data_IF_830898907466
#
_entry.id   IF_830898907466
#
_cell.length_a   1.000
_cell.length_b   1.000
_cell.length_c   1.000
_cell.angle_alpha   90.00
_cell.angle_beta   90.00
_cell.angle_gamma   90.00
#
_symmetry.space_group_name_H-M   'P 1'
#
loop_
_entity.id
_entity.type
_entity.pdbx_description
1 polymer ?
#
# COMPACT_ATOMS: atom_id res chain seq x y z
N UNK A 1 15.06 -55.33 7.35
CA UNK A 1 13.67 -55.73 7.41
C UNK A 1 12.96 -57.06 8.41
N UNK A 2 12.03 -56.40 9.43
CA UNK A 2 11.03 -55.61 8.54
C UNK A 2 9.98 -54.88 9.67
N UNK A 3 9.97 -53.90 10.08
CA UNK A 3 9.03 -53.38 9.84
C UNK A 3 7.95 -52.95 10.69
N UNK A 4 7.60 -51.75 11.58
CA UNK A 4 6.80 -51.48 12.22
C UNK A 4 5.38 -51.57 13.25
N UNK A 5 5.14 -50.49 13.90
CA UNK A 5 4.07 -50.08 14.97
C UNK A 5 3.75 -50.96 16.32
N UNK A 6 3.58 -50.22 17.68
CA UNK A 6 2.44 -49.44 17.98
C UNK A 6 2.40 -49.51 19.57
N UNK A 7 2.10 -47.81 19.49
CA UNK A 7 1.51 -47.01 20.45
C UNK A 7 2.19 -46.80 21.91
N UNK A 8 1.45 -45.43 22.85
CA UNK A 8 1.99 -45.65 24.16
C UNK A 8 2.21 -43.93 24.61
N UNK A 9 1.48 -42.80 24.38
CA UNK A 9 0.41 -42.42 25.51
C UNK A 9 1.28 -41.28 26.40
N UNK A 10 1.41 -39.97 26.64
CA UNK A 10 1.10 -38.97 27.60
C UNK A 10 0.69 -38.06 27.82
N UNK A 11 -0.49 -37.72 28.40
CA UNK A 11 -0.87 -36.53 28.59
C UNK A 11 -0.33 -35.07 28.71
N UNK A 12 -0.53 -33.74 28.50
CA UNK A 12 -0.20 -32.92 28.78
C UNK A 12 -1.40 -31.89 28.27
N UNK A 13 -2.23 -31.29 29.37
CA UNK A 13 -3.20 -30.20 29.60
C UNK A 13 -2.26 -28.97 29.55
N UNK A 14 -2.27 -28.23 28.89
CA UNK A 14 -2.16 -26.65 29.46
C UNK A 14 -2.50 -25.87 27.98
N UNK A 15 -3.40 -25.49 26.83
CA UNK A 15 -3.32 -24.41 26.26
C UNK A 15 -4.53 -23.23 26.50
N UNK A 16 -3.74 -22.10 27.48
CA UNK A 16 -4.58 -21.29 27.53
C UNK A 16 -4.69 -20.49 26.30
N UNK A 17 -6.16 -19.82 26.05
CA UNK A 17 -6.62 -18.40 25.43
C UNK A 17 -5.25 -17.69 24.89
N UNK A 18 -5.43 -16.93 23.81
CA UNK A 18 -5.56 -15.99 23.46
C UNK A 18 -6.49 -15.86 21.69
N UNK A 19 -7.26 -15.39 22.20
CA UNK A 19 -7.56 -14.35 20.88
C UNK A 19 -7.10 -14.79 19.28
N UNK A 20 -8.31 -15.12 18.68
CA UNK A 20 -8.41 -15.18 17.28
C UNK A 20 -8.80 -13.76 16.71
N UNK A 21 -8.06 -12.31 16.60
CA UNK A 21 -7.89 -11.27 16.75
C UNK A 21 -8.98 -11.08 15.11
N UNK A 22 -9.69 -10.43 14.97
CA UNK A 22 -10.64 -10.17 14.17
C UNK A 22 -9.44 -9.75 12.69
N UNK A 23 -9.81 -10.56 11.81
CA UNK A 23 -9.36 -10.51 10.19
C UNK A 23 -10.29 -9.11 9.73
N UNK A 24 -9.87 -7.87 9.80
CA UNK A 24 -10.06 -6.91 9.02
C UNK A 24 -9.45 -6.84 8.02
N UNK A 25 -10.55 -7.02 6.69
CA UNK A 25 -10.63 -6.33 5.53
C UNK A 25 -9.45 -6.63 4.74
N UNK A 26 -9.61 -7.31 4.28
CA UNK A 26 -8.41 -7.05 2.51
C UNK A 26 -9.16 -6.27 1.68
N UNK A 27 -9.40 -5.90 1.27
CA UNK A 27 -10.89 -5.57 -0.17
C UNK A 27 -10.15 -4.85 -1.19
N UNK A 28 -10.06 -6.31 -2.18
CA UNK A 28 -9.91 -6.92 -3.76
C UNK A 28 -10.66 -6.34 -3.95
N UNK A 29 -11.06 -5.28 -4.89
CA UNK A 29 -11.95 -5.07 -5.81
C UNK A 29 -12.36 -4.92 -7.43
N UNK A 30 -12.00 -6.05 -8.13
CA UNK A 30 -11.80 -5.56 -9.11
C UNK A 30 -12.39 -5.42 -10.46
N UNK A 31 -12.41 -4.52 -11.25
CA UNK A 31 -12.90 -4.18 -12.70
C UNK A 31 -14.29 -3.95 -12.61
N UNK A 32 -14.82 -2.70 -13.11
CA UNK A 32 -15.71 -2.25 -14.73
C UNK A 32 -15.50 -0.46 -14.42
N UNK A 33 -15.07 0.53 -15.25
CA UNK A 33 -15.33 1.76 -15.16
C UNK A 33 -16.46 2.16 -15.57
N UNK A 34 -16.40 3.29 -14.06
CA UNK A 34 -18.04 4.60 -14.39
C UNK A 34 -17.18 5.97 -13.66
N UNK A 35 -16.12 6.73 -14.89
CA UNK A 35 -16.11 8.00 -14.55
C UNK A 35 -16.94 8.93 -14.51
N UNK A 36 -17.80 8.78 -13.18
CA UNK A 36 -18.40 10.55 -13.19
C UNK A 36 -18.28 11.05 -12.05
N UNK A 37 -17.35 12.21 -11.86
CA UNK A 37 -17.12 13.15 -11.33
C UNK A 37 -15.61 13.60 -11.24
N UNK A 38 -15.12 14.23 -12.07
CA UNK A 38 -14.06 15.35 -12.17
C UNK A 38 -14.09 16.05 -11.26
N UNK A 39 -13.25 16.34 -9.86
CA UNK A 39 -13.11 17.55 -9.89
C UNK A 39 -11.68 18.16 -9.70
N UNK A 40 -11.43 18.58 -10.85
CA UNK A 40 -10.36 19.05 -10.96
C UNK A 40 -10.25 20.62 -10.29
N UNK A 41 -9.32 20.96 -9.48
CA UNK A 41 -8.76 21.64 -8.38
C UNK A 41 -7.88 22.44 -8.55
N UNK A 42 -7.32 23.78 -8.89
CA UNK A 42 -5.58 24.15 -9.24
C UNK A 42 -4.74 23.87 -7.77
N UNK A 43 -3.52 23.30 -8.79
CA UNK A 43 -2.24 23.07 -7.79
C UNK A 43 -2.19 24.60 -6.91
N UNK A 44 -1.90 24.70 -6.07
CA UNK A 44 -1.23 25.60 -4.96
C UNK A 44 -2.03 25.78 -3.70
N UNK A 45 -3.26 26.21 -3.59
CA UNK A 45 -3.60 26.32 -2.15
C UNK A 45 -3.90 25.00 -1.07
N UNK A 46 -3.08 25.72 0.07
CA UNK A 46 -3.13 25.19 1.36
C UNK A 46 -4.31 24.27 1.76
N UNK A 47 -4.88 23.30 1.74
CA UNK A 47 -6.24 22.60 1.97
C UNK A 47 -6.93 22.29 0.46
N UNK A 48 -6.44 22.45 -0.81
CA UNK A 48 -6.70 22.23 -1.76
C UNK A 48 -5.81 20.73 -2.29
N UNK A 49 -7.08 19.89 -3.03
CA UNK A 49 -6.80 18.07 -3.52
C UNK A 49 -6.09 19.26 -5.27
N UNK A 50 -4.93 18.56 -5.55
CA UNK A 50 -4.32 18.55 -7.27
C UNK A 50 -4.96 17.41 -7.57
N UNK A 51 -4.67 17.54 -9.14
CA UNK A 51 -4.96 16.37 -9.49
C UNK A 51 -7.05 16.03 -9.70
N UNK A 52 -6.73 15.06 -10.11
CA UNK A 52 -7.98 14.05 -10.55
C UNK A 52 -8.25 13.10 -9.15
N UNK A 53 -8.90 13.01 -8.59
CA UNK A 53 -9.72 12.46 -7.46
C UNK A 53 -9.50 10.98 -8.14
N UNK A 54 -9.01 9.89 -7.59
CA UNK A 54 -9.24 8.15 -7.81
C UNK A 54 -10.09 7.83 -7.12
N UNK A 55 -11.44 7.92 -7.13
CA UNK A 55 -12.67 8.03 -6.20
C UNK A 55 -12.58 6.39 -5.95
N UNK A 56 -12.04 5.55 -6.78
CA UNK A 56 -12.17 4.10 -6.61
C UNK A 56 -11.33 3.71 -5.41
N UNK A 57 -10.22 4.61 -5.79
CA UNK A 57 -9.25 4.00 -4.76
C UNK A 57 -9.06 5.17 -2.80
N UNK A 58 -10.18 5.59 -2.84
CA UNK A 58 -10.90 6.27 -1.39
C UNK A 58 -11.50 5.98 -0.64
N UNK A 59 -10.81 5.37 0.41
CA UNK A 59 -11.24 4.54 1.43
C UNK A 59 -11.04 5.23 2.79
N UNK A 60 -11.78 4.81 3.79
CA UNK A 60 -11.47 4.73 5.02
C UNK A 60 -10.22 3.99 5.62
N UNK A 61 -10.09 4.04 6.77
CA UNK A 61 -8.70 3.31 7.32
C UNK A 61 -8.76 3.25 9.06
N UNK A 62 -8.48 2.79 9.85
CA UNK A 62 -8.37 3.61 10.99
C UNK A 62 -6.47 3.63 11.33
N UNK A 63 -6.32 4.76 11.43
CA UNK A 63 -4.69 4.85 11.81
C UNK A 63 -4.16 4.95 13.34
N UNK A 64 -3.61 4.01 14.12
CA UNK A 64 -3.45 3.36 15.41
C UNK A 64 -2.96 5.28 15.93
N UNK A 65 -3.12 6.21 15.67
CA UNK A 65 -2.78 7.32 16.40
C UNK A 65 -4.41 9.08 16.44
N UNK A 66 -4.27 8.39 14.90
CA UNK A 66 -5.54 9.52 14.37
C UNK A 66 -7.00 9.13 14.45
N UNK A 67 -6.95 7.65 14.75
CA UNK A 67 -8.38 6.99 14.19
C UNK A 67 -8.71 6.86 13.03
N UNK A 68 -10.31 6.93 12.87
CA UNK A 68 -10.82 6.58 11.53
C UNK A 68 -10.57 8.50 10.69
N UNK A 69 -9.87 7.93 9.60
CA UNK A 69 -9.12 8.89 8.76
C UNK A 69 -9.20 8.19 6.93
N UNK A 70 -9.42 9.39 6.45
CA UNK A 70 -9.58 9.27 4.95
C UNK A 70 -8.52 9.16 3.98
N UNK A 71 -8.11 8.22 3.03
CA UNK A 71 -6.93 8.45 2.01
C UNK A 71 -7.50 8.71 0.58
N UNK A 72 -7.02 9.34 0.54
CA UNK A 72 -7.64 10.35 -1.51
C UNK A 72 -6.32 10.29 -2.02
N UNK A 73 -6.43 9.20 -2.81
CA UNK A 73 -5.51 9.35 -4.21
C UNK A 73 -5.84 10.28 -5.08
N UNK A 74 -4.57 10.86 -5.73
CA UNK A 74 -4.87 11.88 -6.74
C UNK A 74 -4.39 11.38 -8.21
N UNK A 75 -4.79 11.47 -9.28
CA UNK A 75 -3.71 11.57 -10.62
C UNK A 75 -3.37 13.04 -10.33
N UNK A 76 -2.14 13.76 -10.19
CA UNK A 76 -1.64 15.16 -11.05
C UNK A 76 -1.05 15.16 -12.28
N UNK A 77 -1.34 16.18 -12.50
CA UNK A 77 -0.45 16.65 -13.82
C UNK A 77 0.92 16.59 -13.83
N UNK A 78 1.78 16.58 -12.86
CA UNK A 78 3.02 16.12 -12.61
C UNK A 78 3.47 15.27 -13.10
N UNK A 79 4.99 15.43 -13.15
CA UNK A 79 5.68 14.30 -13.56
C UNK A 79 5.60 13.07 -13.08
N UNK A 80 5.80 12.88 -11.79
CA UNK A 80 4.96 12.08 -10.87
C UNK A 80 3.30 11.36 -10.99
N UNK A 81 2.78 12.14 -11.12
CA UNK A 81 1.45 12.03 -11.16
C UNK A 81 0.77 11.04 -10.29
N UNK A 82 0.98 10.70 -9.32
CA UNK A 82 0.50 10.09 -8.11
C UNK A 82 0.48 11.14 -7.11
N UNK A 83 0.20 11.58 -6.59
CA UNK A 83 -0.51 12.54 -5.45
C UNK A 83 -1.59 11.55 -4.11
N UNK A 84 -1.04 11.95 -2.91
CA UNK A 84 -2.10 10.77 -1.63
C UNK A 84 -2.43 12.23 -0.73
N UNK A 85 -3.44 12.27 -0.61
CA UNK A 85 -3.99 12.86 0.75
C UNK A 85 -4.16 12.40 1.91
N UNK A 86 -4.02 12.54 2.92
CA UNK A 86 -4.91 12.06 4.23
C UNK A 86 -5.58 13.05 4.36
N UNK A 87 -6.79 12.78 5.04
CA UNK A 87 -7.89 13.71 5.42
C UNK A 87 -8.44 13.36 6.81
N UNK A 88 -8.38 13.74 7.66
CA UNK A 88 -8.46 14.03 9.09
C UNK A 88 -9.20 15.26 9.72
N UNK A 89 -10.24 15.04 9.59
CA UNK A 89 -11.77 15.97 10.03
C UNK A 89 -12.43 17.21 8.80
N UNK A 90 -11.68 18.36 9.43
CA UNK A 90 -10.98 18.94 8.35
C UNK A 90 -9.59 19.11 7.88
N UNK A 91 -8.48 18.59 8.26
CA UNK A 91 -7.14 18.57 8.38
C UNK A 91 -7.01 17.70 6.78
N UNK A 92 -6.64 18.44 5.62
CA UNK A 92 -5.61 17.81 4.66
C UNK A 92 -4.59 17.94 4.79
N UNK A 93 -3.81 16.73 5.26
CA UNK A 93 -2.36 16.22 4.60
C UNK A 93 -1.70 15.52 3.07
N UNK A 94 -0.93 16.23 2.85
CA UNK A 94 -0.30 15.31 1.56
C UNK A 94 0.89 14.78 2.07
N UNK A 95 0.65 13.11 1.03
CA UNK A 95 1.68 12.57 1.62
C UNK A 95 2.93 13.00 0.93
N UNK A 96 4.77 12.51 1.44
CA UNK A 96 5.64 12.80 0.21
C UNK A 96 5.34 12.40 -0.98
N UNK A 97 6.10 13.21 -1.61
CA UNK A 97 5.77 12.29 -3.54
C UNK A 97 6.56 11.10 -3.77
N UNK A 98 6.01 10.71 -4.56
CA UNK A 98 7.35 9.53 -4.90
C UNK A 98 7.92 9.85 -5.85
N UNK A 99 9.44 10.26 -6.00
CA UNK A 99 10.01 10.54 -6.75
C UNK A 99 11.08 9.73 -7.63
N UNK A 100 10.24 9.28 -7.83
CA UNK A 100 11.21 7.46 -8.59
C UNK A 100 11.36 7.48 -10.41
N UNK A 101 10.81 8.85 -10.80
CA UNK A 101 11.47 9.23 -12.05
C UNK A 101 10.67 9.03 -13.20
N UNK A 102 9.31 8.24 -13.21
CA UNK A 102 8.53 7.46 -13.70
C UNK A 102 6.99 8.15 -14.02
N UNK A 103 6.03 7.76 -14.99
CA UNK A 103 5.22 8.44 -15.53
C UNK A 103 4.11 7.55 -14.32
N UNK A 104 3.09 8.08 -13.54
CA UNK A 104 1.84 7.40 -13.54
C UNK A 104 1.29 6.89 -14.02
N UNK A 105 0.37 5.49 -14.44
CA UNK A 105 -0.32 5.52 -15.27
C UNK A 105 -1.67 5.01 -14.29
N UNK A 106 -1.43 4.03 -13.30
CA UNK A 106 -2.66 3.85 -12.41
C UNK A 106 -2.59 3.16 -11.23
N UNK A 107 -3.30 3.21 -10.12
CA UNK A 107 -3.57 2.62 -9.20
C UNK A 107 -3.77 1.10 -8.44
N UNK A 108 -3.20 0.43 -8.43
CA UNK A 108 -3.71 -1.16 -8.42
C UNK A 108 -4.31 -1.57 -6.83
N UNK A 109 -3.64 -1.31 -6.11
CA UNK A 109 -4.12 -1.49 -4.69
C UNK A 109 -3.53 -0.78 -3.64
N UNK A 110 -4.42 -0.87 -2.42
CA UNK A 110 -3.64 0.07 -1.21
C UNK A 110 -3.86 -1.02 -0.10
N UNK A 111 -3.04 -0.96 1.03
CA UNK A 111 -2.81 -1.52 1.97
C UNK A 111 -2.23 -1.05 3.64
N UNK A 112 -2.99 -1.26 4.42
CA UNK A 112 -3.16 -0.10 5.72
C UNK A 112 -2.63 -1.68 6.71
N UNK A 113 -1.17 -1.65 7.24
CA UNK A 113 -0.89 -2.29 8.36
C UNK A 113 0.40 -1.76 8.39
N UNK A 114 0.45 -2.42 10.02
CA UNK A 114 2.36 -2.24 10.30
C UNK A 114 3.17 -3.48 10.04
N UNK A 115 4.19 -2.64 8.75
CA UNK A 115 4.53 -3.61 8.47
C UNK A 115 6.57 -3.38 9.24
N UNK A 116 6.73 -2.66 10.11
CA UNK A 116 8.02 -2.35 10.48
C UNK A 116 7.82 -2.80 12.30
N UNK A 117 6.76 -3.11 12.44
CA UNK A 117 6.44 -4.25 13.88
C UNK A 117 6.47 -2.63 14.71
N UNK A 118 6.36 -1.43 15.33
CA UNK A 118 6.83 -0.47 15.81
C UNK A 118 5.17 0.00 16.04
N UNK A 119 3.67 -0.96 15.88
CA UNK A 119 2.75 -0.54 15.86
C UNK A 119 1.68 0.29 15.36
N UNK A 120 2.11 1.59 14.59
CA UNK A 120 1.85 2.29 13.90
C UNK A 120 1.25 1.48 12.44
N UNK A 121 0.48 2.63 11.84
CA UNK A 121 -0.39 2.18 10.69
C UNK A 121 0.25 2.43 9.36
N UNK A 122 1.12 1.70 8.78
CA UNK A 122 1.98 1.92 7.75
C UNK A 122 0.90 1.88 6.54
N UNK A 123 1.17 2.66 5.12
CA UNK A 123 0.93 2.44 3.82
C UNK A 123 1.49 1.93 2.57
N UNK A 124 0.80 0.73 2.39
CA UNK A 124 1.33 0.36 1.02
C UNK A 124 0.59 0.32 -0.24
N UNK A 125 1.33 0.86 -1.51
CA UNK A 125 0.22 0.98 -2.94
C UNK A 125 1.09 0.02 -3.66
N UNK A 126 0.45 -0.24 -4.32
CA UNK A 126 0.92 -0.78 -5.86
C UNK A 126 0.42 0.33 -6.53
N UNK A 127 1.25 0.94 -7.55
CA UNK A 127 1.32 1.67 -8.76
C UNK A 127 1.76 0.96 -9.76
N UNK A 128 1.21 1.62 -11.17
CA UNK A 128 1.53 0.97 -12.30
C UNK A 128 2.02 1.97 -12.71
N UNK A 129 3.27 1.93 -13.10
CA UNK A 129 4.39 3.48 -13.86
C UNK A 129 4.83 2.80 -15.10
N UNK A 130 5.12 4.00 -16.12
CA UNK A 130 5.68 3.72 -17.21
C UNK A 130 6.79 4.53 -17.74
N UNK A 131 8.06 4.21 -18.27
CA UNK A 131 9.22 4.32 -18.61
C UNK A 131 8.85 5.50 -20.03
N UNK A 132 9.01 6.63 -19.49
CA UNK A 132 8.75 8.01 -20.16
C UNK A 132 9.97 7.89 -21.63
N UNK A 133 10.98 7.13 -21.02
CA UNK A 133 12.01 7.44 -22.37
C UNK A 133 13.13 6.02 -22.08
N UNK A 134 13.22 5.69 -23.65
CA UNK A 134 14.18 3.88 -23.91
C UNK A 134 12.98 3.35 -24.65
N UNK A 135 13.84 1.87 -24.73
CA UNK A 135 13.62 0.80 -25.47
C UNK A 135 12.24 0.05 -24.83
N UNK A 136 12.17 0.23 -24.01
CA UNK A 136 11.53 -0.22 -22.58
C UNK A 136 10.04 1.43 -22.53
N UNK A 137 10.13 2.06 -23.12
CA UNK A 137 9.25 3.02 -23.56
C UNK A 137 7.71 2.43 -23.91
N UNK A 138 6.63 3.31 -22.70
CA UNK A 138 5.27 2.87 -22.51
C UNK A 138 4.95 1.40 -22.22
N UNK A 139 5.59 0.88 -21.48
CA UNK A 139 5.57 -0.31 -21.09
C UNK A 139 5.21 -0.34 -19.71
N UNK A 140 4.08 -0.48 -19.03
CA UNK A 140 3.69 -0.18 -17.73
C UNK A 140 4.08 -1.02 -16.75
N UNK A 141 4.70 -1.17 -15.44
CA UNK A 141 5.04 -2.01 -14.81
C UNK A 141 4.75 -1.49 -13.35
N UNK A 142 4.41 -2.51 -12.40
CA UNK A 142 4.05 -2.25 -10.77
C UNK A 142 5.44 -2.06 -9.87
N UNK A 143 5.02 -0.99 -9.02
CA UNK A 143 5.95 -0.59 -8.08
C UNK A 143 5.33 -0.41 -6.97
N UNK A 144 5.75 -1.27 -5.66
CA UNK A 144 5.00 -0.87 -4.59
C UNK A 144 5.86 0.29 -3.66
N UNK A 145 4.83 0.85 -3.40
CA UNK A 145 5.92 2.26 -2.26
C UNK A 145 5.23 2.20 -1.43
N UNK A 146 6.11 2.41 -0.22
CA UNK A 146 6.06 2.34 1.16
C UNK A 146 5.85 3.45 1.73
N UNK A 147 4.55 3.70 2.48
CA UNK A 147 4.57 4.96 3.73
C UNK A 147 4.68 4.58 4.92
N UNK A 148 6.26 4.63 5.76
CA UNK A 148 6.39 4.57 7.39
C UNK A 148 5.78 5.44 7.80
N UNK A 149 4.98 4.78 8.79
CA UNK A 149 4.13 6.19 9.70
C UNK A 149 4.79 6.27 11.05
N UNK A 150 5.25 7.59 11.09
CA UNK A 150 5.99 8.06 12.64
C UNK A 150 4.65 8.52 13.24
N UNK A 151 5.10 8.61 14.52
CA UNK A 151 3.79 9.46 15.54
C UNK A 151 3.58 10.68 15.34
N UNK A 152 4.05 11.42 13.70
CA UNK A 152 3.81 12.61 13.70
C UNK A 152 3.48 12.49 12.75
N UNK A 153 4.04 12.25 11.78
CA UNK A 153 3.74 12.16 9.91
C UNK A 153 3.97 10.50 9.02
N UNK A 154 4.16 10.46 8.12
CA UNK A 154 4.53 9.58 6.96
C UNK A 154 5.65 9.57 6.28
N UNK A 155 6.62 8.74 6.25
CA UNK A 155 7.66 8.42 5.57
C UNK A 155 7.92 8.09 4.00
N UNK A 156 8.15 8.50 3.31
CA UNK A 156 8.26 7.47 1.66
C UNK A 156 9.29 6.90 1.87
N UNK A 157 9.34 5.59 1.66
CA UNK A 157 10.94 4.37 1.97
C UNK A 157 11.03 4.07 0.34
N UNK A 158 12.12 5.28 -0.09
CA UNK A 158 12.19 4.99 -1.64
C UNK A 158 13.21 3.89 -1.90
N UNK A 159 14.48 3.50 -1.02
CA UNK A 159 15.37 2.38 -0.89
C UNK A 159 14.36 1.29 -0.59
N UNK A 160 13.40 0.96 0.26
CA UNK A 160 12.58 -0.48 -0.23
C UNK A 160 11.48 -0.61 -1.16
N UNK A 161 11.01 0.88 -1.66
CA UNK A 161 9.88 0.79 -2.67
C UNK A 161 10.89 0.14 -4.07
N UNK A 162 12.47 0.75 -4.00
CA UNK A 162 13.40 0.73 -5.31
C UNK A 162 13.65 -1.20 -5.28
N UNK A 163 14.02 -1.70 -4.08
CA UNK A 163 14.62 -3.02 -3.80
C UNK A 163 13.35 -3.82 -3.90
N UNK A 164 12.05 -3.50 -3.70
CA UNK A 164 10.90 -4.87 -3.76
C UNK A 164 10.81 -4.68 -5.20
N UNK A 165 10.71 -3.34 -6.16
CA UNK A 165 10.88 -3.70 -7.49
C UNK A 165 11.50 -4.55 -8.09
N UNK A 166 12.89 -4.01 -7.52
CA UNK A 166 14.18 -5.24 -8.57
C UNK A 166 13.58 -6.87 -8.79
N UNK A 167 12.96 -7.32 -7.27
CA UNK A 167 12.36 -8.56 -7.04
C UNK A 167 11.04 -8.92 -7.95
N UNK A 168 10.32 -7.68 -8.36
CA UNK A 168 9.20 -7.94 -8.44
C UNK A 168 9.40 -8.39 -10.36
N UNK A 169 10.17 -7.59 -11.23
CA UNK A 169 10.69 -8.07 -12.70
C UNK A 169 10.60 -9.58 -12.46
N UNK A 170 10.73 -10.73 -11.35
CA UNK A 170 10.80 -12.05 -11.95
C UNK A 170 9.50 -13.07 -11.97
N UNK A 171 8.38 -12.50 -11.09
CA UNK A 171 7.13 -13.16 -11.16
C UNK A 171 5.76 -12.68 -11.24
N UNK A 172 4.83 -13.58 -11.54
CA UNK A 172 3.56 -13.02 -11.47
C UNK A 172 3.02 -12.53 -10.12
N UNK A 173 3.61 -11.52 -9.79
CA UNK A 173 3.09 -11.18 -7.85
C UNK A 173 1.93 -10.39 -7.71
N UNK A 174 0.94 -11.44 -7.18
CA UNK A 174 0.00 -11.04 -6.23
C UNK A 174 0.12 -9.58 -5.10
N UNK A 175 -0.54 -9.01 -4.78
CA UNK A 175 -0.34 -8.28 -3.37
C UNK A 175 0.07 -9.01 -2.55
N UNK A 176 -0.18 -9.94 -2.08
CA UNK A 176 0.13 -11.05 -1.11
C UNK A 176 1.31 -11.27 -0.79
N UNK A 177 2.04 -11.97 -2.33
CA UNK A 177 3.40 -11.94 -2.47
C UNK A 177 4.10 -11.11 -2.27
N UNK A 178 3.49 -9.38 -2.75
CA UNK A 178 4.55 -8.67 -2.32
C UNK A 178 4.56 -8.12 -1.12
N UNK A 179 3.59 -8.51 -0.33
CA UNK A 179 3.32 -8.23 1.04
C UNK A 179 4.18 -8.81 2.16
N UNK A 180 4.71 -10.67 1.45
CA UNK A 180 5.18 -11.02 2.29
C UNK A 180 6.76 -11.32 1.73
N UNK A 181 6.96 -10.98 0.71
CA UNK A 181 8.37 -10.61 0.45
C UNK A 181 8.83 -8.95 0.90
N UNK A 182 8.09 -8.38 1.24
CA UNK A 182 8.37 -6.77 2.19
C UNK A 182 8.56 -7.26 3.34
N UNK A 183 7.62 -8.34 4.27
CA UNK A 183 7.92 -8.12 5.67
C UNK A 183 9.68 -9.12 5.55
N UNK A 184 9.73 -10.15 4.92
CA UNK A 184 11.69 -10.58 4.20
C UNK A 184 11.99 -9.35 4.83
N UNK A 185 12.06 -8.36 4.33
CA UNK A 185 13.27 -7.46 4.47
C UNK A 185 13.32 -6.18 5.56
N UNK A 186 12.30 -6.56 6.44
CA UNK A 186 12.69 -5.51 7.69
C UNK A 186 12.75 -6.89 9.06
N UNK A 187 13.33 -7.93 8.40
CA UNK A 187 13.68 -9.25 9.32
C UNK A 187 15.14 -9.52 9.45
#
# INVERSE_FOLDING_TARGET
MDTFTKFGLYHFNVISIFLFALFTQCKIEKDVANTTGLQTNKSGDPGNIDGVILSKHTFNFNDTVLGNIKFIPTQGNDYTGLHIYIKENENLIELPRPNIGQRFENLKAVAFRDINGDGLTDIIIVAEYTSAIGPTGNIPFSMPLFYIRTKKDWLFDDKQSISVKETYKEENVTIDNGIEKFKALYH
#
